data_IF_213180479486
#
_entry.id   IF_213180479486
#
_cell.length_a   1.000
_cell.length_b   1.000
_cell.length_c   1.000
_cell.angle_alpha   90.00
_cell.angle_beta   90.00
_cell.angle_gamma   90.00
#
_symmetry.space_group_name_H-M   'P 1'
#
loop_
_entity.id
_entity.type
_entity.pdbx_description
1 polymer ?
#
# COMPACT_ATOMS: atom_id res chain seq x y z
N UNK A 1 -2.57 -3.43 -0.96
CA UNK A 1 -3.49 -3.05 -2.00
C UNK A 1 -3.34 -3.74 -3.29
N UNK A 2 -4.51 -3.56 -4.60
CA UNK A 2 -4.26 -4.05 -5.71
C UNK A 2 -5.04 -2.93 -6.58
N UNK A 3 -4.80 -3.50 -8.20
CA UNK A 3 -4.88 -2.36 -8.89
C UNK A 3 -5.51 -3.17 -9.99
N UNK A 4 -6.98 -3.06 -10.83
CA UNK A 4 -6.89 -3.88 -12.42
C UNK A 4 -6.77 -2.82 -13.46
N UNK A 5 -6.46 -3.34 -14.63
CA UNK A 5 -6.35 -2.84 -15.56
C UNK A 5 -7.30 -2.13 -16.32
N UNK A 6 -8.74 -2.01 -15.72
CA UNK A 6 -10.05 -1.33 -15.62
C UNK A 6 -10.20 -0.09 -14.92
N UNK A 7 -9.05 0.02 -13.92
CA UNK A 7 -8.89 1.14 -13.25
C UNK A 7 -9.23 2.58 -14.02
N UNK A 8 -9.95 3.43 -13.42
CA UNK A 8 -10.43 4.66 -14.23
C UNK A 8 -10.91 6.08 -13.14
N UNK A 9 -10.98 7.11 -12.93
CA UNK A 9 -11.63 7.64 -12.17
C UNK A 9 -12.64 7.67 -11.61
N UNK A 10 -12.91 7.99 -10.75
CA UNK A 10 -14.69 7.66 -9.99
C UNK A 10 -15.90 8.65 -10.53
N UNK A 11 -15.09 9.91 -10.37
CA UNK A 11 -15.88 10.74 -10.48
C UNK A 11 -14.82 11.78 -11.18
N UNK A 12 -15.69 12.60 -12.20
CA UNK A 12 -14.61 13.91 -12.52
C UNK A 12 -15.07 15.66 -11.94
N UNK A 13 -14.45 16.51 -12.44
CA UNK A 13 -14.91 17.73 -11.90
C UNK A 13 -14.83 18.64 -13.15
N UNK A 14 -15.74 19.31 -13.53
CA UNK A 14 -16.29 20.75 -14.24
C UNK A 14 -16.52 21.83 -13.40
N UNK A 15 -16.18 23.35 -14.56
CA UNK A 15 -17.15 24.29 -13.64
C UNK A 15 -18.69 23.88 -14.03
N UNK A 16 -19.38 25.34 -13.05
CA UNK A 16 -20.85 25.18 -12.88
C UNK A 16 -21.61 25.33 -14.12
N UNK A 17 -22.57 24.33 -14.23
CA UNK A 17 -23.20 24.27 -16.07
C UNK A 17 -22.99 23.58 -16.62
N UNK A 18 -21.32 22.64 -16.54
CA UNK A 18 -20.53 22.13 -17.88
C UNK A 18 -20.92 20.27 -17.00
N UNK A 19 -20.87 19.58 -18.35
CA UNK A 19 -20.83 18.24 -17.96
C UNK A 19 -19.91 17.61 -18.31
N UNK A 20 -19.14 17.26 -17.03
CA UNK A 20 -18.31 16.26 -17.75
C UNK A 20 -18.31 14.69 -18.20
N UNK A 21 -17.65 14.54 -19.48
CA UNK A 21 -17.42 13.31 -20.35
C UNK A 21 -16.39 12.43 -20.03
N UNK A 22 -16.33 10.39 -19.86
CA UNK A 22 -15.16 10.48 -19.67
C UNK A 22 -15.75 8.80 -20.12
N UNK A 23 -14.97 8.03 -20.40
CA UNK A 23 -14.94 6.55 -21.01
C UNK A 23 -14.03 5.64 -19.90
N UNK A 24 -14.79 4.72 -19.85
CA UNK A 24 -13.66 3.56 -18.66
C UNK A 24 -14.15 2.37 -19.17
N UNK A 25 -13.28 1.33 -19.33
CA UNK A 25 -13.82 -0.18 -18.96
C UNK A 25 -14.64 -0.68 -18.56
N UNK A 26 -15.85 -1.73 -19.38
CA UNK A 26 -16.31 -2.17 -18.76
C UNK A 26 -16.17 -3.70 -18.37
N UNK A 27 -15.21 -4.26 -19.24
CA UNK A 27 -14.63 -5.56 -18.65
C UNK A 27 -13.79 -5.66 -17.52
N UNK A 28 -13.58 -6.97 -16.92
CA UNK A 28 -12.84 -7.09 -15.48
C UNK A 28 -11.53 -7.07 -16.41
N UNK A 29 -10.71 -5.96 -15.43
CA UNK A 29 -9.02 -6.37 -16.50
C UNK A 29 -8.16 -7.29 -15.31
N UNK A 30 -6.93 -7.84 -15.78
CA UNK A 30 -6.29 -8.72 -14.96
C UNK A 30 -6.08 -7.31 -13.97
N UNK A 31 -5.38 -8.36 -12.48
CA UNK A 31 -5.34 -7.45 -11.18
C UNK A 31 -3.98 -7.67 -10.95
N UNK A 32 -2.60 -6.88 -10.61
CA UNK A 32 -1.79 -6.16 -10.11
C UNK A 32 -1.88 -5.95 -8.43
N UNK A 33 -1.06 -7.04 -7.46
CA UNK A 33 -1.45 -6.54 -6.11
C UNK A 33 -0.16 -5.89 -6.04
N UNK A 34 -0.11 -5.34 -4.24
CA UNK A 34 0.87 -4.30 -3.89
C UNK A 34 0.95 -4.84 -2.31
N UNK A 35 2.30 -5.09 -1.98
CA UNK A 35 2.66 -4.58 -0.43
C UNK A 35 3.66 -4.19 -0.50
N UNK A 36 3.82 -2.87 0.55
CA UNK A 36 4.46 -2.74 1.15
C UNK A 36 4.97 -2.10 2.45
N UNK A 37 6.07 -1.15 2.72
CA UNK A 37 6.16 -0.97 4.20
C UNK A 37 6.66 0.78 3.98
N UNK A 38 6.72 1.55 4.70
CA UNK A 38 5.84 2.81 5.04
C UNK A 38 6.97 3.18 6.43
N UNK A 39 7.64 4.37 6.67
CA UNK A 39 8.16 5.11 7.72
C UNK A 39 7.48 6.64 7.80
N UNK A 40 7.76 7.35 8.83
CA UNK A 40 7.29 8.56 8.74
C UNK A 40 7.65 9.96 7.47
N UNK A 41 9.49 8.86 6.90
CA UNK A 41 9.94 9.76 6.24
C UNK A 41 9.31 9.24 4.78
N UNK A 42 8.37 8.22 4.17
CA UNK A 42 8.37 7.88 3.09
C UNK A 42 8.08 5.94 2.64
N UNK A 43 7.76 5.94 1.85
CA UNK A 43 7.75 4.66 1.22
C UNK A 43 9.08 3.69 1.30
N UNK A 44 9.40 3.02 2.63
CA UNK A 44 10.42 2.10 2.77
C UNK A 44 10.73 1.29 1.68
N UNK A 45 9.67 0.33 1.16
CA UNK A 45 9.89 -0.65 0.35
C UNK A 45 8.76 -1.25 -0.30
N UNK A 46 8.69 -1.66 -1.02
CA UNK A 46 7.38 -2.64 -1.73
C UNK A 46 7.24 -3.68 -3.00
N UNK A 47 6.62 -4.10 -3.07
CA UNK A 47 6.52 -5.26 -3.89
C UNK A 47 5.02 -5.29 -4.75
N UNK A 48 5.49 -5.13 -6.18
CA UNK A 48 4.33 -5.66 -7.02
C UNK A 48 4.21 -6.95 -7.66
N UNK A 49 3.36 -7.64 -7.18
CA UNK A 49 2.74 -9.05 -7.85
C UNK A 49 1.56 -9.65 -8.29
N UNK A 50 0.94 -10.22 -9.30
CA UNK A 50 -0.04 -11.07 -9.90
C UNK A 50 -0.58 -11.88 -9.36
N UNK A 51 -1.69 -11.89 -8.75
CA UNK A 51 -2.57 -13.00 -8.06
C UNK A 51 -2.76 -11.98 -6.24
N UNK A 52 -3.69 -12.95 -5.96
CA UNK A 52 -3.51 -13.00 -4.15
C UNK A 52 -2.95 -12.94 -3.21
N UNK A 53 -3.14 -11.93 -2.02
CA UNK A 53 -1.98 -11.64 -1.14
C UNK A 53 -2.40 -13.32 -0.28
N UNK A 54 -0.86 -13.97 0.23
CA UNK A 54 -1.33 -14.77 0.89
C UNK A 54 0.08 -15.16 2.02
N UNK A 55 0.17 -15.56 2.79
CA UNK A 55 0.79 -15.66 3.91
C UNK A 55 2.11 -15.80 3.37
N UNK A 56 2.77 -16.84 2.49
CA UNK A 56 3.93 -17.34 1.69
C UNK A 56 4.44 -16.27 0.91
N UNK A 57 3.50 -15.21 -0.04
CA UNK A 57 3.72 -14.21 -0.45
C UNK A 57 4.47 -12.57 0.68
N UNK A 58 3.36 -12.95 1.13
CA UNK A 58 4.00 -11.46 2.42
C UNK A 58 5.15 -12.32 2.91
N UNK A 59 5.74 -13.51 3.71
CA UNK A 59 6.71 -14.09 4.36
C UNK A 59 7.78 -13.55 3.19
N UNK A 60 7.68 -14.16 2.05
CA UNK A 60 8.30 -13.86 1.06
C UNK A 60 8.94 -12.21 0.53
N UNK A 61 7.82 -11.01 0.75
CA UNK A 61 8.22 -9.40 1.36
C UNK A 61 9.07 -9.32 2.14
N UNK A 62 8.54 -10.13 3.43
CA UNK A 62 9.26 -9.69 4.60
C UNK A 62 11.02 -9.74 4.46
N UNK A 63 11.36 -11.26 4.14
CA UNK A 63 12.32 -11.92 3.74
C UNK A 63 13.36 -10.86 2.80
N UNK A 64 12.90 -10.79 1.88
CA UNK A 64 13.57 -10.30 0.87
C UNK A 64 13.67 -8.69 0.51
N UNK A 65 12.57 -8.31 1.00
CA UNK A 65 12.29 -6.60 0.82
C UNK A 65 12.41 -5.74 2.33
N UNK A 66 11.52 -6.33 3.07
CA UNK A 66 11.29 -5.49 4.88
C UNK A 66 12.91 -5.97 5.97
N UNK A 67 13.01 -7.45 6.36
CA UNK A 67 14.10 -7.63 7.16
C UNK A 67 15.56 -6.96 6.84
N UNK A 68 15.49 -6.55 5.74
CA UNK A 68 17.20 -6.16 5.00
C UNK A 68 17.53 -4.70 5.63
N UNK A 69 16.35 -4.18 5.78
CA UNK A 69 15.90 -2.31 5.97
C UNK A 69 15.88 -2.43 7.17
N UNK A 70 15.52 -3.65 7.87
CA UNK A 70 15.45 -3.49 9.78
C UNK A 70 16.49 -2.82 10.75
N UNK A 71 16.19 -2.22 11.66
CA UNK A 71 18.03 -2.01 12.87
C UNK A 71 16.84 -2.50 13.91
N UNK A 72 17.87 -2.76 14.89
CA UNK A 72 17.78 -3.27 16.54
C UNK A 72 17.04 -2.03 16.98
N UNK A 73 15.88 -1.77 17.74
CA UNK A 73 15.01 -1.26 18.48
C UNK A 73 13.95 -0.69 16.85
N UNK A 74 13.74 -0.76 15.85
CA UNK A 74 13.01 -0.39 14.70
C UNK A 74 11.45 -1.02 15.50
N UNK A 75 10.34 -0.57 15.26
CA UNK A 75 8.95 -1.05 14.93
C UNK A 75 8.17 -1.34 13.94
N UNK A 76 7.98 -2.86 13.57
CA UNK A 76 6.89 -3.45 12.63
C UNK A 76 5.90 -2.97 12.95
N UNK A 77 4.94 -2.24 12.69
CA UNK A 77 3.66 -2.39 12.70
C UNK A 77 2.60 -2.86 11.58
N UNK A 78 1.93 -3.62 12.12
CA UNK A 78 1.13 -4.70 11.33
C UNK A 78 -0.48 -4.70 11.24
N UNK A 79 -1.31 -4.76 10.34
CA UNK A 79 -2.72 -4.75 10.64
C UNK A 79 -2.84 -6.30 11.11
N UNK A 80 -4.15 -6.50 11.72
CA UNK A 80 -4.28 -7.73 12.16
C UNK A 80 -5.14 -8.88 10.91
N UNK A 81 -4.51 -9.08 9.70
CA UNK A 81 -5.07 -9.38 8.63
C UNK A 81 -4.37 -11.20 9.01
N UNK A 82 -5.13 -12.35 8.78
CA UNK A 82 -4.87 -13.38 8.80
C UNK A 82 -3.79 -13.81 8.11
N UNK A 83 -3.45 -13.59 6.85
CA UNK A 83 -2.02 -13.60 6.12
C UNK A 83 -0.92 -12.88 6.83
N UNK A 84 -0.97 -12.50 7.76
CA UNK A 84 0.05 -11.80 8.99
C UNK A 84 0.39 -12.60 9.84
N UNK A 85 -0.62 -13.69 10.39
CA UNK A 85 -0.17 -14.61 11.16
C UNK A 85 0.48 -15.86 11.09
N UNK A 86 1.25 -16.16 9.88
CA UNK A 86 2.64 -17.17 10.14
C UNK A 86 3.66 -17.38 10.93
N UNK A 87 3.36 -18.22 11.87
CA UNK A 87 4.14 -18.35 12.45
C UNK A 87 5.94 -18.03 12.62
N UNK A 88 6.26 -18.36 11.09
CA UNK A 88 7.52 -17.62 11.04
C UNK A 88 8.22 -16.54 10.76
N UNK A 89 7.11 -15.43 10.96
CA UNK A 89 6.88 -13.87 10.35
C UNK A 89 7.05 -13.45 11.42
N UNK A 90 6.89 -13.56 12.80
CA UNK A 90 7.47 -13.23 14.24
C UNK A 90 8.78 -13.30 14.58
N UNK A 91 9.52 -14.71 14.20
CA UNK A 91 10.60 -15.18 14.44
C UNK A 91 12.01 -14.34 13.84
N UNK A 92 11.30 -14.16 12.08
CA UNK A 92 11.79 -13.65 11.22
C UNK A 92 12.43 -11.75 11.10
N UNK A 93 11.06 -10.80 11.92
CA UNK A 93 11.05 -9.73 12.80
C UNK A 93 12.27 -9.61 13.99
N UNK A 94 11.77 -10.73 14.82
CA UNK A 94 12.83 -10.48 15.85
C UNK A 94 14.36 -10.72 15.79
N UNK A 95 14.36 -11.23 14.84
CA UNK A 95 16.20 -12.24 14.15
C UNK A 95 17.11 -10.90 14.16
N UNK A 96 15.97 -9.42 13.67
CA UNK A 96 16.54 -8.21 13.04
C UNK A 96 16.50 -7.18 14.63
N UNK A 97 16.62 -7.35 15.29
CA UNK A 97 16.43 -7.10 16.58
C UNK A 97 15.01 -5.96 16.89
N UNK A 98 14.66 -5.66 15.70
CA UNK A 98 13.05 -4.90 15.58
C UNK A 98 12.14 -5.82 16.56
N UNK A 99 11.05 -5.06 16.89
CA UNK A 99 10.11 -5.10 17.66
C UNK A 99 8.67 -4.94 16.09
N UNK A 100 7.83 -6.54 16.36
CA UNK A 100 5.95 -6.32 16.23
C UNK A 100 5.39 -6.33 17.02
N UNK A 101 4.34 -5.51 16.43
CA UNK A 101 3.14 -4.56 16.95
C UNK A 101 2.08 -5.22 15.95
N UNK A 102 0.93 -6.04 16.35
CA UNK A 102 -0.39 -6.20 15.74
C UNK A 102 -1.24 -5.00 15.84
N UNK A 103 -2.00 -4.26 15.18
CA UNK A 103 -2.80 -3.33 15.17
C UNK A 103 -4.38 -4.09 15.65
N UNK A 104 -4.90 -4.01 16.29
CA UNK A 104 -6.49 -3.97 16.64
C UNK A 104 -7.48 -4.21 15.63
N UNK A 105 -7.46 -5.65 15.58
CA UNK A 105 -9.05 -6.05 14.35
C UNK A 105 -9.54 -4.52 13.79
N UNK A 106 -9.74 -4.86 12.69
CA UNK A 106 -10.67 -4.13 11.92
C UNK A 106 -10.35 -2.43 12.31
N UNK A 107 -9.66 -2.11 12.54
CA UNK A 107 -9.18 -0.52 12.49
C UNK A 107 -8.21 0.13 11.58
N UNK A 108 -8.31 0.04 10.27
CA UNK A 108 -7.51 0.87 9.22
C UNK A 108 -6.92 2.35 9.66
N UNK A 109 -8.01 2.71 10.04
CA UNK A 109 -7.22 4.10 10.67
C UNK A 109 -6.27 4.31 11.35
N UNK A 110 -5.84 3.23 12.38
CA UNK A 110 -4.48 3.19 12.80
C UNK A 110 -3.46 2.93 11.98
N UNK A 111 -3.95 2.34 11.04
CA UNK A 111 -2.45 2.07 9.77
C UNK A 111 -2.13 3.18 8.76
N UNK A 112 -1.49 3.90 8.97
CA UNK A 112 -0.95 4.92 7.71
C UNK A 112 -0.99 4.71 6.63
N UNK A 113 -0.14 3.51 6.56
CA UNK A 113 -0.21 2.77 4.98
C UNK A 113 -1.42 2.87 4.12
N UNK A 114 -2.76 2.95 4.78
CA UNK A 114 -3.96 2.48 4.00
C UNK A 114 -3.88 4.04 3.54
N UNK A 115 -3.76 5.41 4.00
CA UNK A 115 -3.57 6.48 3.34
C UNK A 115 -2.75 7.01 2.14
N UNK A 116 -1.39 6.39 2.55
CA UNK A 116 -0.27 6.16 1.26
C UNK A 116 -1.17 5.27 0.32
N UNK A 117 -1.91 4.37 0.51
CA UNK A 117 -2.68 3.58 -0.52
C UNK A 117 -3.62 3.99 -1.04
N UNK A 118 -4.45 4.57 -0.42
CA UNK A 118 -5.53 5.54 -1.39
C UNK A 118 -5.03 6.68 -2.41
N UNK A 119 -3.66 7.23 -1.75
CA UNK A 119 -2.52 8.15 -2.86
C UNK A 119 -2.70 7.43 -4.19
N UNK A 120 -1.82 6.65 -3.94
CA UNK A 120 -1.08 5.94 -5.02
C UNK A 120 -2.78 5.52 -5.67
N UNK A 121 -3.65 4.63 -5.18
CA UNK A 121 -4.80 4.28 -5.90
C UNK A 121 -5.31 5.44 -6.67
N UNK A 122 -5.44 6.44 -6.34
CA UNK A 122 -5.83 8.01 -6.71
C UNK A 122 -5.12 8.01 -7.79
N UNK A 123 -3.29 8.30 -7.65
CA UNK A 123 -2.65 8.42 -8.95
C UNK A 123 -2.68 7.36 -10.08
N UNK A 124 -2.61 6.04 -10.10
CA UNK A 124 -3.21 4.92 -10.61
C UNK A 124 -4.40 5.37 -11.48
N UNK A 125 -5.49 6.09 -10.79
CA UNK A 125 -6.88 6.20 -11.53
C UNK A 125 -6.41 6.93 -12.29
N UNK A 126 -5.85 8.19 -12.61
CA UNK A 126 -5.54 9.38 -13.42
C UNK A 126 -4.77 8.90 -14.77
N UNK A 127 -3.61 7.71 -14.06
CA UNK A 127 -2.33 7.35 -15.53
C UNK A 127 -3.66 6.19 -16.41
N UNK A 128 -4.79 5.60 -15.77
CA UNK A 128 -5.47 4.69 -16.48
C UNK A 128 -4.81 3.91 -17.55
N UNK A 129 -3.97 2.94 -16.43
CA UNK A 129 -2.82 1.67 -17.17
C UNK A 129 -3.88 0.91 -17.68
N UNK A 130 -3.17 0.51 -19.00
CA UNK A 130 -4.52 -0.66 -19.86
C UNK A 130 -3.31 -2.23 -20.25
N UNK A 131 -2.32 -2.18 -19.81
CA UNK A 131 -1.73 -3.48 -19.85
C UNK A 131 -0.85 -3.47 -18.48
N UNK A 132 -0.37 -4.48 -18.13
CA UNK A 132 0.52 -5.02 -17.02
C UNK A 132 1.72 -4.05 -17.20
N UNK A 133 2.51 -3.90 -18.14
CA UNK A 133 3.61 -3.53 -18.22
C UNK A 133 3.54 -2.13 -17.50
N UNK A 134 2.24 -1.68 -18.50
CA UNK A 134 1.73 0.35 -17.79
C UNK A 134 1.59 0.12 -16.39
N UNK A 135 0.74 -0.97 -15.82
CA UNK A 135 0.42 -0.78 -14.26
C UNK A 135 1.67 -0.82 -13.93
N UNK A 136 2.45 -1.75 -14.38
CA UNK A 136 3.87 -1.89 -12.95
C UNK A 136 4.40 -0.65 -12.17
N UNK A 137 4.71 0.33 -14.37
CA UNK A 137 5.46 1.79 -14.03
C UNK A 137 4.11 2.26 -13.66
N UNK A 138 2.94 2.55 -13.57
CA UNK A 138 2.51 3.40 -12.88
C UNK A 138 2.43 3.45 -11.59
N UNK A 139 2.79 2.17 -10.97
CA UNK A 139 3.02 1.78 -9.85
C UNK A 139 3.95 2.15 -8.84
N UNK A 140 5.35 2.08 -9.73
CA UNK A 140 6.57 2.65 -9.51
C UNK A 140 6.49 4.36 -9.63
N UNK A 141 5.94 4.88 -10.36
CA UNK A 141 5.79 6.30 -10.18
C UNK A 141 4.62 7.34 -9.29
N UNK A 142 4.03 5.85 -8.93
CA UNK A 142 2.67 5.93 -7.68
C UNK A 142 3.62 5.97 -6.41
N UNK A 143 4.59 5.32 -6.09
CA UNK A 143 5.65 5.10 -5.03
C UNK A 143 6.27 6.05 -4.76
N UNK A 144 6.66 7.02 -5.62
CA UNK A 144 7.50 7.98 -5.39
C UNK A 144 6.38 9.73 -5.60
N UNK A 145 4.90 9.03 -5.30
CA UNK A 145 4.16 10.32 -5.27
C UNK A 145 4.26 10.35 -3.24
N UNK A 146 4.76 9.44 -3.02
CA UNK A 146 4.45 9.58 -1.74
C UNK A 146 5.69 10.33 -1.07
N UNK A 147 5.81 12.08 -0.40
CA UNK A 147 6.51 12.79 -0.14
C UNK A 147 6.43 12.40 1.74
N UNK A 148 7.94 12.67 2.17
CA UNK A 148 7.82 12.89 3.45
C UNK A 148 6.77 13.45 4.45
N UNK A 149 6.49 15.01 3.72
CA UNK A 149 5.86 15.55 4.44
C UNK A 149 3.66 15.15 4.79
N UNK A 150 3.51 13.65 3.41
CA UNK A 150 2.62 13.32 2.83
C UNK A 150 2.80 12.16 3.92
N UNK A 151 3.93 11.37 4.43
CA UNK A 151 4.31 10.33 4.98
C UNK A 151 4.14 10.84 6.65
N UNK A 152 4.65 11.51 6.76
CA UNK A 152 4.46 12.48 8.02
C UNK A 152 3.27 12.87 8.73
N UNK A 153 2.18 13.39 7.77
CA UNK A 153 0.62 13.29 8.02
C UNK A 153 0.15 12.62 7.86
N UNK A 154 0.40 11.25 7.13
CA UNK A 154 -0.22 9.99 7.02
C UNK A 154 0.10 9.24 8.91
N UNK A 155 1.32 9.49 9.35
CA UNK A 155 1.56 8.93 10.82
C UNK A 155 0.95 9.75 11.83
N UNK A 156 0.91 11.01 11.86
CA UNK A 156 0.41 11.95 12.49
C UNK A 156 -1.52 11.70 12.33
N UNK A 157 -2.24 11.83 11.09
CA UNK A 157 -3.47 11.49 11.17
C UNK A 157 -3.45 10.06 12.47
N UNK A 158 -3.24 8.73 11.71
CA UNK A 158 -3.31 7.41 12.59
C UNK A 158 -2.98 7.96 14.01
N UNK A 159 -2.09 8.64 14.30
CA UNK A 159 -1.92 8.71 16.05
C UNK A 159 -2.94 9.41 16.82
N UNK A 160 -4.16 10.21 15.79
CA UNK A 160 -5.36 10.89 16.53
C UNK A 160 -6.31 9.99 16.86
N UNK A 161 -6.35 8.65 16.75
CA UNK A 161 -7.23 7.33 17.07
C UNK A 161 -6.90 6.25 18.03
N UNK A 162 -4.78 6.65 18.06
CA UNK A 162 -4.35 6.51 19.23
C UNK A 162 -4.65 6.47 20.80
N UNK A 163 -5.88 6.05 21.42
CA UNK A 163 -5.87 6.65 23.21
C UNK A 163 -4.84 5.73 24.23
#
# INVERSE_FOLDING_TARGET
>A
MGAGLNLSPLYGRAPSDQRVYDEAPVAKGQRVSMVGAMTSAGMKTALNFEGTMTGLVFLYFLKHFLCPLLAEGDYVVMDNASVHKVDEIKDLIQKTGAKLIYLPPYSPDLNPIELAWNKIKQYLRKQRPRTVEALYQAYAEGLKCISTDNAQSFVNHSMKFAI
#
